data_IF_395255551126
#
_entry.id   IF_395255551126
#
_cell.length_a   1.000
_cell.length_b   1.000
_cell.length_c   1.000
_cell.angle_alpha   90.00
_cell.angle_beta   90.00
_cell.angle_gamma   90.00
#
_symmetry.space_group_name_H-M   'P 1'
#
loop_
_entity.id
_entity.type
_entity.pdbx_description
1 polymer ?
#
# COMPACT_ATOMS: atom_id res chain seq x y z
N UNK A 1 -3.59 -2.63 -8.70
CA UNK A 1 -3.80 -2.47 -7.44
C UNK A 1 -5.19 -2.07 -7.21
N UNK A 2 -5.51 -2.12 -6.10
CA UNK A 2 -7.11 -1.33 -5.89
C UNK A 2 -7.53 -0.42 -4.04
N UNK A 3 -8.64 -0.02 -4.68
CA UNK A 3 -8.61 1.24 -3.40
C UNK A 3 -9.71 0.25 -2.45
N UNK A 4 -8.84 -0.21 -1.37
CA UNK A 4 -9.85 -0.86 0.04
C UNK A 4 -10.72 0.47 0.44
N UNK A 5 -11.74 -0.19 1.02
CA UNK A 5 -12.83 0.53 1.76
C UNK A 5 -12.91 0.28 3.10
N UNK A 6 -12.07 0.77 3.94
CA UNK A 6 -12.73 -0.41 5.39
C UNK A 6 -14.26 -0.42 5.78
N UNK A 7 -14.72 0.81 5.85
CA UNK A 7 -16.30 0.97 6.22
C UNK A 7 -16.89 -0.42 5.33
N UNK A 8 -17.23 -0.86 3.81
CA UNK A 8 -17.22 -1.69 3.34
C UNK A 8 -17.32 -3.17 4.01
N UNK A 9 -16.11 -2.87 4.73
CA UNK A 9 -16.07 -4.63 5.75
C UNK A 9 -15.87 -4.33 6.71
N UNK A 10 -17.27 -3.41 7.75
CA UNK A 10 -17.30 -3.26 8.97
C UNK A 10 -16.28 -2.96 9.88
N UNK A 11 -15.11 -2.00 9.13
CA UNK A 11 -13.87 -1.06 9.89
C UNK A 11 -12.60 -1.73 9.92
N UNK A 12 -12.95 -3.21 9.04
CA UNK A 12 -11.82 -4.08 9.14
C UNK A 12 -10.68 -3.21 8.99
N UNK A 13 -9.33 -3.41 9.71
CA UNK A 13 -8.20 -2.94 8.94
C UNK A 13 -7.55 -3.61 7.80
N UNK A 14 -6.71 -2.67 6.34
CA UNK A 14 -6.41 -3.24 5.61
C UNK A 14 -5.08 -4.75 5.71
N UNK A 15 -4.90 -4.39 6.83
CA UNK A 15 -3.50 -5.61 7.10
C UNK A 15 -4.51 -7.09 7.65
N UNK A 16 -5.40 -6.80 8.01
CA UNK A 16 -6.49 -8.39 7.94
C UNK A 16 -7.30 -8.12 7.25
N UNK A 17 -7.51 -7.57 6.45
CA UNK A 17 -7.90 -8.03 4.95
C UNK A 17 -7.10 -8.22 3.80
N UNK A 18 -6.18 -8.24 4.06
CA UNK A 18 -4.62 -8.95 3.05
C UNK A 18 -4.81 -10.20 3.87
N UNK A 19 -4.66 -10.44 5.02
CA UNK A 19 -4.12 -11.68 5.65
C UNK A 19 -5.64 -12.70 5.62
N UNK A 20 -6.97 -12.20 5.37
CA UNK A 20 -7.98 -12.97 4.83
C UNK A 20 -8.08 -13.25 3.41
N UNK A 21 -7.18 -12.38 3.01
CA UNK A 21 -7.71 -12.85 1.08
C UNK A 21 -6.52 -14.08 1.19
N UNK A 22 -5.03 -14.15 1.73
CA UNK A 22 -4.30 -14.44 1.25
C UNK A 22 -4.62 -16.38 2.28
N UNK A 23 -5.43 -16.34 3.38
CA UNK A 23 -6.41 -17.52 3.69
C UNK A 23 -7.44 -17.94 2.70
N UNK A 24 -7.88 -16.98 2.25
CA UNK A 24 -8.94 -17.33 0.99
C UNK A 24 -8.35 -18.33 -0.05
N UNK A 25 -6.88 -17.97 -0.01
CA UNK A 25 -6.11 -18.59 -1.31
C UNK A 25 -5.39 -17.55 -1.98
N UNK A 26 -5.96 -16.69 -1.98
CA UNK A 26 -4.83 -15.41 -2.51
C UNK A 26 -4.04 -14.83 -2.10
N UNK A 27 -2.78 -15.81 -2.20
CA UNK A 27 -1.72 -15.52 -1.41
C UNK A 27 -0.70 -14.25 -1.69
N UNK A 28 -0.52 -14.01 -3.03
CA UNK A 28 0.31 -13.20 -3.54
C UNK A 28 -0.62 -11.51 -3.30
N UNK A 29 -1.75 -11.30 -3.25
CA UNK A 29 -2.34 -10.35 -2.60
C UNK A 29 -0.95 -9.57 -1.23
N UNK A 30 -0.96 -8.39 -1.00
CA UNK A 30 -0.27 -7.91 -0.42
C UNK A 30 -0.58 -6.31 0.33
N UNK A 31 -0.03 -5.57 1.25
CA UNK A 31 -0.74 -4.42 1.38
C UNK A 31 0.23 -3.09 0.84
N UNK A 32 0.78 -3.23 -0.01
CA UNK A 32 1.75 -2.21 -1.18
C UNK A 32 2.71 -1.65 -0.24
N UNK A 33 2.71 -0.66 -0.34
CA UNK A 33 4.08 0.35 0.12
C UNK A 33 2.99 0.70 2.05
N UNK A 34 4.30 0.55 2.99
CA UNK A 34 3.88 0.23 4.06
C UNK A 34 3.96 2.07 4.51
N UNK A 35 4.62 2.73 3.71
CA UNK A 35 5.15 4.31 4.04
C UNK A 35 4.96 4.89 2.37
N UNK A 36 4.78 6.37 3.03
CA UNK A 36 4.99 7.03 1.18
C UNK A 36 6.93 7.24 1.50
N UNK A 37 6.86 7.67 0.11
CA UNK A 37 8.74 8.26 -0.30
C UNK A 37 9.22 9.22 0.83
N UNK A 38 8.53 10.18 0.86
CA UNK A 38 8.98 11.25 1.75
C UNK A 38 9.42 10.50 3.17
N UNK A 39 8.75 9.80 3.84
CA UNK A 39 9.07 8.88 4.95
C UNK A 39 10.03 7.93 5.06
N UNK A 40 10.34 7.39 4.24
CA UNK A 40 11.16 6.11 4.01
C UNK A 40 12.77 6.86 4.14
N UNK A 41 13.73 5.89 5.24
CA UNK A 41 14.48 6.66 5.72
C UNK A 41 16.05 6.41 4.53
N UNK A 42 15.55 6.25 3.43
CA UNK A 42 16.59 6.16 2.23
C UNK A 42 16.52 7.38 2.06
N UNK A 43 15.47 8.27 2.23
CA UNK A 43 15.32 9.72 1.32
C UNK A 43 15.69 10.53 1.95
N UNK A 44 14.56 10.74 3.56
CA UNK A 44 15.09 11.33 4.84
C UNK A 44 16.76 11.46 5.08
N UNK A 45 17.46 10.35 5.53
CA UNK A 45 18.91 10.38 5.42
C UNK A 45 19.62 10.69 4.92
N UNK A 46 19.22 10.66 3.32
CA UNK A 46 20.02 11.01 1.85
C UNK A 46 21.23 9.78 2.26
N UNK A 47 21.37 8.74 2.81
CA UNK A 47 22.71 7.85 2.78
C UNK A 47 22.71 6.91 1.24
N UNK A 48 22.32 7.58 0.41
CA UNK A 48 22.60 6.77 -0.83
C UNK A 48 24.56 6.09 -1.18
N UNK A 49 24.52 5.35 -2.05
CA UNK A 49 26.07 4.86 -2.20
C UNK A 49 27.00 5.73 -2.64
N UNK A 50 27.03 7.02 -3.38
CA UNK A 50 27.52 8.28 -3.83
C UNK A 50 27.34 9.43 -2.41
N UNK A 51 26.98 9.05 -1.64
CA UNK A 51 26.22 10.24 -0.77
C UNK A 51 25.60 10.86 -0.56
N UNK A 52 24.92 11.99 -0.21
CA UNK A 52 23.75 12.91 -0.12
C UNK A 52 23.76 13.44 -1.53
N UNK A 53 25.36 14.35 -2.07
CA UNK A 53 25.44 14.85 -3.62
C UNK A 53 24.28 14.12 -4.49
N UNK A 54 23.55 14.70 -5.36
CA UNK A 54 23.29 16.06 -5.44
C UNK A 54 22.48 17.00 -4.21
N UNK A 55 21.57 16.04 -3.74
CA UNK A 55 20.57 16.17 -2.90
C UNK A 55 20.60 17.18 -1.68
N UNK A 56 21.63 17.29 -1.07
CA UNK A 56 22.21 18.03 -0.32
C UNK A 56 22.71 19.51 -0.55
N UNK A 57 22.94 19.63 -1.97
CA UNK A 57 23.87 21.09 -2.77
C UNK A 57 22.49 21.92 -2.64
N UNK A 58 23.28 23.33 -2.80
CA UNK A 58 21.83 24.52 -2.87
C UNK A 58 21.48 24.37 -4.51
N UNK A 59 21.62 23.10 -5.31
CA UNK A 59 20.82 22.99 -6.24
C UNK A 59 19.35 23.75 -6.38
N UNK A 60 18.99 24.50 -7.17
CA UNK A 60 17.88 25.24 -7.34
C UNK A 60 17.48 26.05 -6.21
N UNK A 61 18.32 26.50 -5.26
CA UNK A 61 18.02 27.62 -4.53
C UNK A 61 17.47 27.59 -3.40
N UNK A 62 17.27 25.78 -2.72
CA UNK A 62 16.77 25.27 -1.76
C UNK A 62 17.56 23.96 -1.38
N UNK A 63 17.73 23.76 -0.32
CA UNK A 63 18.22 23.03 0.34
C UNK A 63 17.11 21.66 0.44
N UNK A 64 16.64 20.67 -0.16
CA UNK A 64 15.52 19.81 -0.69
C UNK A 64 15.42 19.09 1.25
N UNK A 65 14.60 19.16 1.78
CA UNK A 65 13.80 18.43 2.68
C UNK A 65 12.61 17.41 2.48
N UNK A 66 12.94 16.35 2.57
CA UNK A 66 11.55 14.93 2.23
C UNK A 66 10.52 15.35 3.26
N UNK A 67 10.76 15.67 4.53
CA UNK A 67 9.41 15.58 5.65
C UNK A 67 8.88 16.57 5.34
N UNK A 68 9.32 17.76 4.62
CA UNK A 68 8.17 18.74 4.12
C UNK A 68 7.25 18.17 2.93
N UNK A 69 6.97 16.95 2.75
CA UNK A 69 5.93 16.66 1.73
C UNK A 69 5.06 15.96 2.76
N UNK A 70 4.86 15.62 3.77
CA UNK A 70 4.21 14.91 4.46
C UNK A 70 2.77 15.80 4.92
N UNK A 71 3.00 16.71 5.39
CA UNK A 71 1.61 17.52 4.95
C UNK A 71 1.12 17.86 3.96
N UNK A 72 1.81 17.66 2.96
CA UNK A 72 1.31 17.87 1.61
C UNK A 72 0.93 17.17 0.52
N UNK A 73 0.72 15.82 0.92
CA UNK A 73 0.63 14.43 0.06
C UNK A 73 0.01 13.79 1.45
N UNK A 74 -1.62 14.30 1.70
CA UNK A 74 -2.49 13.37 2.36
C UNK A 74 -3.39 12.17 1.58
N UNK A 75 -3.28 11.90 0.36
CA UNK A 75 -3.55 10.93 -0.55
C UNK A 75 -2.52 9.43 -0.08
N UNK A 76 -1.36 10.10 -0.73
CA UNK A 76 -0.06 9.32 -0.26
C UNK A 76 -0.50 9.07 1.09
N UNK A 77 -0.56 9.02 2.43
CA UNK A 77 -0.52 8.98 3.39
C UNK A 77 -1.84 7.92 3.53
N UNK A 78 -2.75 8.23 3.45
CA UNK A 78 -4.23 7.34 3.52
C UNK A 78 -3.67 6.49 2.35
N UNK A 79 -3.33 5.95 1.38
CA UNK A 79 -2.94 4.69 0.42
C UNK A 79 -1.96 4.30 1.12
N UNK A 80 -0.90 4.59 1.88
CA UNK A 80 0.18 4.08 2.31
C UNK A 80 -0.31 3.20 3.78
N UNK A 81 -0.88 3.78 4.04
CA UNK A 81 -1.65 3.56 5.85
C UNK A 81 -2.72 2.69 5.60
N UNK A 82 -4.09 2.83 4.39
CA UNK A 82 -4.89 2.13 5.16
C UNK A 82 -5.30 1.63 3.56
N UNK A 83 -5.66 2.51 2.85
CA UNK A 83 -6.35 2.15 1.01
C UNK A 83 -5.98 1.51 0.14
N UNK A 84 -4.38 1.00 0.18
CA UNK A 84 -4.30 0.66 -0.83
C UNK A 84 -3.81 -0.80 -0.97
N UNK A 85 -4.30 -1.77 -1.52
CA UNK A 85 -3.81 -2.74 -1.50
C UNK A 85 -3.27 -3.56 -3.04
N UNK A 86 -2.64 -4.58 -3.10
CA UNK A 86 -1.95 -4.83 -4.01
C UNK A 86 -2.60 -6.60 -4.59
N UNK A 87 -2.79 -6.41 -5.97
CA UNK A 87 -2.91 -7.36 -6.46
C UNK A 87 -1.51 -7.97 -7.32
N UNK A 88 -0.95 -8.54 -7.72
CA UNK A 88 0.28 -9.02 -8.70
C UNK A 88 -0.60 -8.75 -9.76
N UNK A 89 0.51 -8.21 -11.21
CA UNK A 89 0.11 -8.25 -12.62
C UNK A 89 -0.04 -9.81 -13.26
N UNK A 90 0.97 -10.57 -12.27
CA UNK A 90 0.91 -12.18 -12.58
C UNK A 90 -0.31 -13.00 -12.30
N UNK A 91 -0.98 -12.33 -11.36
CA UNK A 91 -2.42 -13.18 -10.87
C UNK A 91 -3.20 -12.53 -11.79
N UNK A 92 -3.38 -11.06 -12.15
CA UNK A 92 -4.11 -11.28 -13.23
C UNK A 92 -4.00 -11.37 -14.90
N UNK A 93 -3.18 -12.44 -15.35
CA UNK A 93 -3.05 -13.21 -16.23
C UNK A 93 -3.22 -14.55 -15.93
N UNK A 94 -3.75 -14.98 -14.90
CA UNK A 94 -4.38 -16.60 -15.12
C UNK A 94 -5.90 -16.29 -15.70
N UNK A 95 -6.42 -17.43 -15.99
CA UNK A 95 -7.58 -17.54 -16.72
C UNK A 95 -9.00 -17.26 -15.87
N UNK A 96 -10.25 -16.84 -16.64
CA UNK A 96 -11.03 -16.56 -15.85
C UNK A 96 -11.60 -16.88 -14.75
N UNK A 97 -11.63 -18.77 -14.39
CA UNK A 97 -12.41 -18.94 -13.41
C UNK A 97 -11.11 -17.95 -11.91
N UNK A 98 -9.92 -18.20 -11.83
CA UNK A 98 -9.24 -17.77 -11.11
C UNK A 98 -9.40 -16.02 -11.10
N UNK A 99 -10.23 -15.29 -11.76
CA UNK A 99 -10.50 -13.90 -11.75
C UNK A 99 -11.59 -13.99 -11.01
N UNK A 100 -12.67 -14.76 -11.29
CA UNK A 100 -13.82 -15.31 -9.98
C UNK A 100 -13.11 -15.94 -8.55
N UNK A 101 -12.55 -16.33 -8.33
CA UNK A 101 -12.01 -16.78 -7.23
C UNK A 101 -11.55 -15.81 -6.23
N UNK A 102 -10.61 -14.56 -7.19
CA UNK A 102 -10.82 -13.24 -6.28
C UNK A 102 -11.61 -12.51 -6.10
N UNK A 103 -12.74 -12.43 -6.93
CA UNK A 103 -13.53 -11.85 -6.54
C UNK A 103 -15.22 -12.03 -5.16
N UNK A 104 -14.75 -13.91 -5.51
CA UNK A 104 -15.68 -14.72 -4.18
C UNK A 104 -14.85 -14.43 -3.35
N UNK A 105 -13.36 -14.24 -2.70
CA UNK A 105 -12.64 -14.16 -1.81
C UNK A 105 -13.01 -12.81 -1.18
N UNK A 106 -13.12 -11.97 -1.73
CA UNK A 106 -13.68 -10.32 -1.37
C UNK A 106 -14.56 -10.45 -0.66
N UNK A 107 -16.01 -10.74 -1.78
CA UNK A 107 -16.85 -11.14 -1.05
C UNK A 107 -17.03 -12.18 0.38
N UNK A 108 -16.48 -12.96 0.37
CA UNK A 108 -16.49 -14.02 1.54
C UNK A 108 -15.92 -13.35 2.44
N UNK A 109 -14.50 -12.48 2.40
CA UNK A 109 -14.11 -11.69 3.70
C UNK A 109 -14.93 -10.40 4.02
N UNK A 110 -15.79 -10.19 2.86
CA UNK A 110 -17.16 -9.04 3.20
C UNK A 110 -18.27 -9.19 4.17
N UNK A 111 -18.70 -10.77 3.81
CA UNK A 111 -19.35 -10.82 4.50
C UNK A 111 -19.19 -11.52 6.00
N UNK A 112 -18.31 -12.18 6.05
CA UNK A 112 -17.60 -12.34 7.25
C UNK A 112 -16.52 -11.39 8.39
N UNK A 113 -16.44 -9.96 7.47
CA UNK A 113 -15.49 -9.19 7.84
C UNK A 113 -16.34 -8.72 9.65
N UNK A 114 -16.97 -8.66 10.06
CA UNK A 114 -17.43 -8.97 11.89
C UNK A 114 -16.43 -9.49 12.26
N UNK A 115 -16.16 -10.93 11.82
CA UNK A 115 -15.84 -12.10 12.69
C UNK A 115 -13.98 -11.81 12.81
N UNK A 116 -14.08 -10.88 11.80
CA UNK A 116 -12.42 -10.48 11.20
C UNK A 116 -11.80 -9.46 12.02
N UNK A 117 -12.57 -8.85 12.96
CA UNK A 117 -12.12 -7.66 13.95
C UNK A 117 -11.50 -7.73 14.81
#
# INVERSE_FOLDING_TARGET
MFRYDSQAFAGLSKQRFVAALQAEGISGAFAGYIMPLYKNPLFVEKNFYGGPWPLDTWEHSRQLDYADFEERCPVSERACATEAVWIPQTMLLADEPAMHDIAEAVRKVQTYARELL
#
